data_IF_514525314750
#
_entry.id   IF_514525314750
#
_cell.length_a   1.000
_cell.length_b   1.000
_cell.length_c   1.000
_cell.angle_alpha   90.00
_cell.angle_beta   90.00
_cell.angle_gamma   90.00
#
_symmetry.space_group_name_H-M   'P 1'
#
loop_
_entity.id
_entity.type
_entity.pdbx_description
1 polymer ?
#
# COMPACT_ATOMS: atom_id res chain seq x y z
N UNK A 1 -2.37 17.92 2.10
CA UNK A 1 -2.48 16.91 3.22
C UNK A 1 -1.14 16.17 3.89
N UNK A 2 -0.51 16.16 4.76
CA UNK A 2 0.51 15.56 5.22
C UNK A 2 0.21 14.21 5.21
N UNK A 3 1.02 13.31 5.17
CA UNK A 3 1.05 11.61 5.37
C UNK A 3 0.55 11.61 6.66
N UNK A 4 1.16 12.05 7.93
CA UNK A 4 1.08 11.45 9.34
C UNK A 4 -0.91 11.72 9.19
N UNK A 5 -1.20 12.98 8.75
CA UNK A 5 -2.73 13.00 8.64
C UNK A 5 -3.35 12.77 8.29
N UNK A 6 -3.22 11.67 6.54
CA UNK A 6 -3.76 11.19 5.90
C UNK A 6 -3.61 9.40 7.32
N UNK A 7 -2.79 9.55 7.96
CA UNK A 7 -3.01 7.87 8.61
C UNK A 7 -3.96 8.25 9.49
N UNK A 8 -3.46 9.42 10.63
CA UNK A 8 -4.58 9.65 11.62
C UNK A 8 -5.87 9.70 11.62
N UNK A 9 -6.32 10.07 10.08
CA UNK A 9 -7.80 10.41 9.72
C UNK A 9 -8.20 9.15 9.34
N UNK A 10 -7.35 8.27 8.72
CA UNK A 10 -8.02 7.07 8.31
C UNK A 10 -8.56 6.13 9.73
N UNK A 11 -7.59 6.25 10.56
CA UNK A 11 -7.64 5.01 11.85
C UNK A 11 -8.99 5.74 12.65
N UNK A 12 -8.79 7.21 12.71
CA UNK A 12 -10.23 8.09 13.89
C UNK A 12 -11.48 7.17 12.91
N UNK A 13 -11.70 7.29 11.62
CA UNK A 13 -12.80 7.31 11.08
C UNK A 13 -13.31 5.71 10.91
N UNK A 14 -12.42 5.06 11.44
CA UNK A 14 -12.27 3.36 11.56
C UNK A 14 -12.49 3.29 13.16
N UNK A 15 -11.76 3.78 14.15
CA UNK A 15 -12.21 4.28 15.53
C UNK A 15 -13.38 4.11 15.82
N UNK A 16 -13.85 5.26 15.32
CA UNK A 16 -15.69 5.90 15.20
C UNK A 16 -16.55 5.04 14.84
N UNK A 17 -16.44 3.89 14.20
CA UNK A 17 -17.09 2.62 13.02
C UNK A 17 -17.10 1.54 14.43
N UNK A 18 -15.94 1.51 15.43
CA UNK A 18 -16.14 0.34 16.48
C UNK A 18 -14.87 -0.52 16.37
N UNK A 19 -13.82 -0.17 14.97
CA UNK A 19 -12.97 -0.89 15.05
C UNK A 19 -11.66 -0.24 16.30
N UNK A 20 -11.01 -1.62 16.92
CA UNK A 20 -9.87 -1.36 17.62
C UNK A 20 -8.85 -0.79 16.71
N UNK A 21 -8.12 0.45 17.11
CA UNK A 21 -6.67 0.50 16.88
C UNK A 21 -6.15 -0.38 17.11
N UNK A 22 -4.99 -0.72 16.47
CA UNK A 22 -3.81 -1.77 16.75
C UNK A 22 -2.16 -1.25 16.21
N UNK A 23 -1.17 -1.50 16.61
CA UNK A 23 -0.03 -1.19 16.48
C UNK A 23 0.04 -1.88 15.34
N UNK A 24 0.93 -0.98 13.94
CA UNK A 24 1.57 -1.98 12.72
C UNK A 24 2.32 -2.97 13.61
N UNK A 25 2.30 -3.90 13.38
CA UNK A 25 2.80 -5.23 13.64
C UNK A 25 4.92 -5.43 12.90
N UNK A 26 5.51 -5.87 13.13
CA UNK A 26 7.39 -6.05 12.64
C UNK A 26 6.81 -6.40 11.07
N UNK A 27 8.18 -6.16 10.38
CA UNK A 27 8.48 -5.99 8.99
C UNK A 27 8.69 -8.01 8.82
N UNK A 28 9.24 -8.24 9.83
CA UNK A 28 9.25 -9.90 9.98
C UNK A 28 8.35 -10.60 10.18
N UNK A 29 7.97 -11.55 9.04
CA UNK A 29 7.02 -12.06 9.22
C UNK A 29 7.05 -13.54 10.24
N UNK A 30 5.67 -13.55 11.13
CA UNK A 30 6.19 -14.72 11.67
C UNK A 30 5.35 -16.04 10.75
N UNK A 31 5.18 -15.85 9.64
CA UNK A 31 4.61 -16.97 8.50
C UNK A 31 5.84 -17.56 8.05
N UNK A 32 5.91 -19.05 7.78
CA UNK A 32 7.47 -19.26 7.49
C UNK A 32 7.81 -19.34 6.09
N UNK A 33 6.45 -19.05 4.93
CA UNK A 33 6.22 -19.23 3.49
C UNK A 33 6.53 -17.27 3.63
N UNK A 34 6.73 -16.74 4.36
CA UNK A 34 6.91 -15.36 3.80
C UNK A 34 8.19 -15.19 4.63
N UNK A 35 9.51 -13.96 3.92
CA UNK A 35 10.30 -13.36 4.42
C UNK A 35 9.97 -12.29 5.32
N UNK A 36 9.09 -11.21 4.72
CA UNK A 36 8.50 -10.11 5.06
C UNK A 36 7.06 -9.68 4.87
N UNK A 37 6.78 -8.95 5.53
CA UNK A 37 5.33 -8.28 5.71
C UNK A 37 4.73 -7.74 4.21
N UNK A 38 3.76 -8.12 3.46
CA UNK A 38 3.61 -7.26 2.43
C UNK A 38 2.37 -6.59 2.17
N UNK A 39 1.54 -6.90 3.44
CA UNK A 39 0.47 -6.65 3.40
C UNK A 39 0.04 -6.18 4.86
N UNK A 40 -1.16 -5.41 5.14
CA UNK A 40 -1.90 -5.10 6.31
C UNK A 40 -2.44 -6.69 6.91
N UNK A 41 -3.04 -7.67 5.90
CA UNK A 41 -3.68 -8.56 6.52
C UNK A 41 -2.84 -9.86 6.79
N UNK A 42 -1.49 -9.56 6.64
CA UNK A 42 -0.44 -10.61 7.10
C UNK A 42 -0.05 -10.93 8.46
N UNK A 43 0.03 -10.06 9.24
CA UNK A 43 -0.24 -10.52 10.85
C UNK A 43 -1.53 -11.00 11.59
N UNK A 44 -2.52 -10.51 10.98
CA UNK A 44 -3.29 -11.29 10.98
C UNK A 44 -4.50 -12.70 10.08
N UNK A 45 -3.18 -13.41 9.58
CA UNK A 45 -3.79 -14.64 9.04
C UNK A 45 -4.23 -15.57 9.82
N UNK A 46 -4.15 -16.34 11.08
CA UNK A 46 -4.23 -16.84 11.53
C UNK A 46 -5.67 -16.95 12.80
N UNK A 47 -6.57 -15.10 12.62
CA UNK A 47 -7.47 -15.08 12.65
C UNK A 47 -9.06 -15.57 11.57
N UNK A 48 -8.38 -14.81 10.52
CA UNK A 48 -8.84 -14.89 9.41
C UNK A 48 -9.28 -16.59 8.60
N UNK A 49 -8.24 -17.44 9.18
CA UNK A 49 -7.94 -19.03 9.40
C UNK A 49 -8.99 -19.46 10.51
N UNK A 50 -9.51 -18.91 11.43
CA UNK A 50 -9.96 -19.57 12.56
C UNK A 50 -8.97 -19.83 13.75
N UNK A 51 -7.84 -19.46 13.12
CA UNK A 51 -6.61 -20.74 14.09
C UNK A 51 -6.34 -20.01 15.63
N UNK A 52 -6.43 -18.62 15.57
CA UNK A 52 -6.88 -17.85 16.96
C UNK A 52 -7.52 -16.61 16.66
N UNK A 53 -8.23 -16.32 18.04
CA UNK A 53 -9.29 -15.68 18.71
C UNK A 53 -8.73 -13.84 18.38
N UNK A 54 -9.19 -13.23 17.51
CA UNK A 54 -8.44 -11.96 17.32
C UNK A 54 -8.78 -10.79 18.78
N UNK A 55 -8.06 -9.51 18.71
CA UNK A 55 -8.54 -8.86 20.32
C UNK A 55 -9.70 -8.32 20.37
N UNK A 56 -10.00 -7.96 18.67
CA UNK A 56 -11.64 -7.30 18.51
C UNK A 56 -12.18 -8.12 17.47
N UNK A 57 -13.59 -8.21 16.81
CA UNK A 57 -14.00 -8.05 15.55
C UNK A 57 -13.96 -7.54 14.70
N UNK A 58 -13.49 -6.18 14.96
CA UNK A 58 -12.89 -4.89 13.63
C UNK A 58 -11.79 -4.38 14.11
N UNK A 59 -10.82 -4.48 13.18
CA UNK A 59 -9.01 -3.85 13.90
C UNK A 59 -8.85 -2.96 12.88
N UNK A 60 -8.33 -1.73 12.79
CA UNK A 60 -7.74 -0.51 11.70
C UNK A 60 -6.22 -0.64 12.52
N UNK A 61 -5.47 -0.71 11.61
CA UNK A 61 -3.36 -0.48 11.36
C UNK A 61 -3.37 0.69 10.25
N UNK A 62 -1.96 1.30 10.34
CA UNK A 62 -1.34 1.43 9.34
C UNK A 62 0.07 0.72 9.48
N UNK A 63 0.14 -0.41 8.65
CA UNK A 63 0.81 -1.39 8.42
C UNK A 63 2.18 -0.90 8.04
N UNK A 64 3.34 -1.05 8.54
CA UNK A 64 4.50 -1.16 7.24
C UNK A 64 4.72 -2.50 6.75
N UNK A 65 4.95 -2.21 5.31
CA UNK A 65 5.01 -3.58 4.55
C UNK A 65 6.28 -3.00 3.97
N UNK A 66 7.09 -4.16 3.47
CA UNK A 66 7.88 -4.45 2.39
C UNK A 66 7.77 -5.48 1.23
N UNK A 67 7.54 -4.95 0.39
CA UNK A 67 7.40 -5.56 -1.29
C UNK A 67 9.01 -5.79 -1.98
N UNK A 68 9.64 -7.29 -1.66
CA UNK A 68 10.71 -7.19 -2.17
C UNK A 68 10.99 -7.46 -4.00
N UNK A 69 9.48 -8.03 -5.08
CA UNK A 69 9.28 -7.58 -5.98
C UNK A 69 9.73 -6.40 -7.02
N UNK A 70 9.20 -5.44 -6.40
CA UNK A 70 8.91 -4.01 -6.45
C UNK A 70 10.71 -3.61 -6.61
N UNK A 71 11.63 -4.15 -5.44
CA UNK A 71 12.70 -3.13 -5.72
C UNK A 71 13.56 -2.93 -6.69
N UNK A 72 13.36 -3.67 -8.26
CA UNK A 72 13.79 -3.35 -9.27
C UNK A 72 13.15 -1.97 -10.23
N UNK A 73 11.51 -1.89 -9.99
CA UNK A 73 10.99 -0.86 -10.22
C UNK A 73 10.74 0.16 -9.55
N UNK A 74 11.42 0.18 -8.28
CA UNK A 74 12.08 1.61 -7.44
C UNK A 74 12.95 2.81 -8.00
N UNK A 75 12.56 3.95 -8.51
CA UNK A 75 13.27 4.79 -9.19
C UNK A 75 12.81 4.98 -10.58
N UNK A 76 12.15 4.08 -11.45
CA UNK A 76 11.78 4.00 -12.31
C UNK A 76 10.56 4.49 -12.91
N UNK A 77 9.55 4.15 -11.60
CA UNK A 77 7.98 4.48 -11.97
C UNK A 77 8.15 5.08 -10.96
N UNK A 78 6.52 6.23 -11.00
CA UNK A 78 6.27 6.90 -9.80
C UNK A 78 5.35 6.40 -9.00
N UNK A 79 5.20 4.84 -8.62
CA UNK A 79 4.34 4.17 -7.94
C UNK A 79 4.32 3.41 -7.23
N UNK A 80 5.64 3.07 -7.15
CA UNK A 80 6.30 1.34 -6.47
C UNK A 80 7.37 1.65 -5.91
N UNK A 81 7.63 1.60 -4.44
CA UNK A 81 8.18 1.28 -3.49
C UNK A 81 8.70 0.02 -2.75
N UNK A 82 9.64 0.04 -2.13
CA UNK A 82 10.43 -1.49 -1.15
C UNK A 82 9.44 -1.06 -0.34
N UNK A 83 9.22 -0.30 0.32
CA UNK A 83 9.13 0.33 1.61
C UNK A 83 7.74 0.95 1.59
N UNK A 84 6.87 0.77 2.05
CA UNK A 84 5.36 2.03 2.14
C UNK A 84 4.46 1.41 3.61
N UNK A 85 3.37 2.35 3.68
CA UNK A 85 2.77 1.79 4.61
C UNK A 85 1.12 1.51 4.19
N UNK A 86 0.59 0.89 4.50
CA UNK A 86 -0.73 0.22 4.15
C UNK A 86 -1.70 0.79 5.30
N UNK A 87 -2.93 1.41 4.69
CA UNK A 87 -3.69 1.58 5.91
C UNK A 87 -4.91 0.27 5.51
N UNK A 88 -5.51 -0.43 6.53
CA UNK A 88 -6.40 -1.33 6.39
C UNK A 88 -7.52 -0.84 7.96
N UNK A 89 -8.06 -1.63 7.69
CA UNK A 89 -9.56 -1.94 8.47
C UNK A 89 -9.88 -3.47 7.90
N UNK A 90 -9.95 -3.65 9.15
CA UNK A 90 -10.20 -5.68 9.27
C UNK A 90 -11.55 -6.04 9.65
N UNK A 91 -12.13 -6.84 9.36
CA UNK A 91 -13.55 -7.76 9.85
C UNK A 91 -13.25 -8.95 9.99
N UNK A 92 -13.07 -9.22 11.12
CA UNK A 92 -13.37 -10.68 11.63
C UNK A 92 -14.38 -11.61 12.15
N UNK A 93 -15.62 -11.76 10.77
CA UNK A 93 -16.64 -12.34 10.89
C UNK A 93 -17.93 -11.61 11.04
N UNK A 94 -17.87 -10.34 11.45
CA UNK A 94 -18.27 -9.00 11.92
C UNK A 94 -19.22 -8.43 11.01
N UNK A 95 -18.93 -7.41 10.03
CA UNK A 95 -19.28 -6.91 8.96
C UNK A 95 -19.21 -7.28 7.34
N UNK A 96 -19.26 -7.07 5.87
CA UNK A 96 -19.13 -7.61 5.20
C UNK A 96 -19.21 -6.40 4.00
N UNK A 97 -19.44 -6.90 2.46
CA UNK A 97 -19.45 -5.97 1.18
C UNK A 97 -20.34 -4.61 1.77
N UNK A 98 -21.68 -5.13 2.38
CA UNK A 98 -22.54 -3.70 2.12
C UNK A 98 -22.16 -2.83 3.15
N UNK A 99 -21.54 -3.12 4.07
CA UNK A 99 -21.13 -1.64 5.24
C UNK A 99 -19.29 -1.47 4.74
N UNK A 100 -18.34 -2.50 4.72
CA UNK A 100 -16.92 -1.91 3.47
C UNK A 100 -17.28 -1.23 2.71
N UNK A 101 -18.24 -1.32 1.51
CA UNK A 101 -18.05 -0.55 0.24
C UNK A 101 -18.66 0.80 0.74
N UNK A 102 -19.40 1.20 1.82
CA UNK A 102 -19.67 2.67 1.81
C UNK A 102 -19.05 2.97 2.76
N UNK A 103 -18.59 2.61 3.86
CA UNK A 103 -17.10 2.78 4.66
C UNK A 103 -16.15 3.37 3.61
N UNK A 104 -15.89 3.10 2.98
CA UNK A 104 -14.44 3.66 2.01
C UNK A 104 -15.10 4.50 1.17
N UNK A 105 -16.26 4.59 0.32
CA UNK A 105 -16.75 5.82 -0.02
C UNK A 105 -17.13 7.19 0.63
N UNK A 106 -17.40 7.03 2.07
CA UNK A 106 -17.77 7.53 2.59
C UNK A 106 -16.18 8.34 3.09
N UNK A 107 -15.34 7.91 3.76
CA UNK A 107 -14.34 8.52 4.32
C UNK A 107 -13.67 9.15 2.72
N UNK A 108 -13.31 8.45 1.72
CA UNK A 108 -12.57 9.00 0.08
C UNK A 108 -13.48 10.44 0.21
N UNK A 109 -14.63 10.45 0.52
CA UNK A 109 -15.71 11.98 -0.66
C UNK A 109 -15.79 12.88 0.39
N UNK A 110 -16.07 12.03 1.67
CA UNK A 110 -16.24 13.14 3.01
C UNK A 110 -15.59 14.60 2.99
N UNK A 111 -15.84 15.53 3.61
CA UNK A 111 -15.50 16.86 3.31
C UNK A 111 -14.22 16.61 4.02
N UNK A 112 -12.88 17.37 3.75
CA UNK A 112 -12.02 17.88 4.56
C UNK A 112 -12.32 18.35 6.02
N UNK A 113 -12.93 19.25 6.00
CA UNK A 113 -13.43 19.93 7.31
C UNK A 113 -14.34 18.88 8.11
N UNK A 114 -14.63 17.94 7.60
CA UNK A 114 -15.73 16.92 8.74
C UNK A 114 -14.80 15.58 8.98
N UNK A 115 -13.54 15.21 8.11
CA UNK A 115 -12.87 13.34 9.00
C UNK A 115 -12.70 12.96 7.86
N UNK A 116 -13.42 13.61 6.33
CA UNK A 116 -12.96 12.44 5.10
C UNK A 116 -11.62 12.91 4.18
N UNK A 117 -11.33 12.39 3.10
CA UNK A 117 -10.47 13.02 1.91
C UNK A 117 -10.69 13.96 1.28
N UNK A 118 -12.18 14.38 0.71
CA UNK A 118 -12.94 15.37 0.05
C UNK A 118 -12.49 15.35 -1.73
N UNK A 119 -12.65 14.09 -1.93
CA UNK A 119 -12.89 14.12 -3.17
C UNK A 119 -13.76 13.73 -3.96
N UNK A 120 -13.79 14.40 -4.91
CA UNK A 120 -14.48 14.77 -6.07
C UNK A 120 -15.40 13.59 -6.48
N UNK A 121 -16.61 13.18 -6.19
CA UNK A 121 -16.96 11.79 -6.74
C UNK A 121 -16.76 11.71 -8.00
N UNK A 122 -17.54 12.49 -8.63
CA UNK A 122 -16.98 12.14 -10.17
C UNK A 122 -15.56 11.73 -10.57
N UNK A 123 -14.28 11.87 -10.13
CA UNK A 123 -13.54 11.91 -9.93
C UNK A 123 -12.74 10.06 -9.85
N UNK A 124 -13.79 9.20 -9.05
CA UNK A 124 -13.63 7.88 -8.38
C UNK A 124 -14.08 7.09 -8.89
N UNK A 125 -13.82 5.98 -9.27
CA UNK A 125 -14.02 4.60 -10.40
C UNK A 125 -14.25 3.66 -9.77
N UNK A 126 -14.61 2.95 -9.96
CA UNK A 126 -14.86 1.44 -8.84
C UNK A 126 -14.70 -0.01 -9.84
N UNK A 127 -13.93 -1.00 -9.41
CA UNK A 127 -13.77 -2.68 -9.90
C UNK A 127 -14.14 -3.05 -9.21
N UNK A 128 -15.01 -4.13 -10.00
CA UNK A 128 -15.29 -5.63 -9.09
C UNK A 128 -15.23 -6.64 -10.30
N UNK A 129 -14.89 -8.12 -9.62
CA UNK A 129 -14.81 -8.97 -9.99
C UNK A 129 -15.77 -9.42 -11.08
N UNK A 130 -15.76 -10.16 -12.13
CA UNK A 130 -15.88 -10.44 -13.38
C UNK A 130 -17.69 -11.42 -12.85
N UNK A 131 -17.49 -12.11 -12.11
CA UNK A 131 -18.36 -12.54 -11.18
C UNK A 131 -19.59 -12.42 -9.97
N UNK A 132 -18.78 -10.99 -9.61
CA UNK A 132 -18.91 -10.62 -8.05
C UNK A 132 -19.85 -9.44 -7.94
N UNK A 133 -21.43 -9.97 -8.47
CA UNK A 133 -23.14 -8.68 -8.94
C UNK A 133 -23.00 -8.66 -7.35
N UNK A 134 -23.03 -8.63 -6.55
CA UNK A 134 -23.19 -8.15 -5.00
C UNK A 134 -22.56 -6.83 -4.96
N UNK A 135 -21.01 -6.96 -4.99
CA UNK A 135 -20.44 -5.98 -4.96
C UNK A 135 -21.01 -4.74 -5.99
N UNK A 136 -21.00 -5.11 -7.47
CA UNK A 136 -21.58 -4.21 -8.37
C UNK A 136 -22.88 -3.68 -7.81
N UNK A 137 -23.79 -4.12 -7.54
CA UNK A 137 -25.42 -3.82 -7.23
C UNK A 137 -25.11 -2.62 -6.02
N UNK A 138 -24.23 -3.29 -4.83
CA UNK A 138 -23.67 -2.28 -3.77
C UNK A 138 -23.17 -1.08 -3.99
N UNK A 139 -22.27 -1.05 -5.20
CA UNK A 139 -21.68 0.24 -5.78
C UNK A 139 -22.65 1.08 -6.40
N UNK A 140 -23.64 0.66 -7.72
CA UNK A 140 -24.71 1.11 -8.13
C UNK A 140 -25.58 1.90 -7.34
N UNK A 141 -26.29 0.82 -6.73
CA UNK A 141 -27.45 0.82 -6.07
C UNK A 141 -27.52 1.76 -4.68
N UNK A 142 -26.24 1.50 -4.05
CA UNK A 142 -26.62 1.97 -2.50
C UNK A 142 -25.46 3.25 -1.87
N UNK A 143 -24.10 2.99 -3.02
CA UNK A 143 -23.34 3.90 -2.99
C UNK A 143 -24.03 5.04 -4.13
N UNK A 144 -24.39 4.70 -5.17
CA UNK A 144 -24.94 5.34 -6.21
C UNK A 144 -23.97 5.79 -7.77
N UNK A 145 -22.69 5.06 -7.60
CA UNK A 145 -21.70 5.34 -8.53
C UNK A 145 -22.30 5.17 -9.84
N UNK A 146 -22.44 5.93 -11.02
CA UNK A 146 -22.56 5.84 -12.50
C UNK A 146 -21.79 4.64 -12.79
N UNK A 147 -22.83 3.57 -13.35
CA UNK A 147 -22.64 2.26 -14.32
C UNK A 147 -21.38 2.38 -14.92
N UNK A 148 -21.11 3.51 -15.60
CA UNK A 148 -19.92 3.77 -16.88
C UNK A 148 -18.40 4.02 -15.54
N UNK A 149 -18.74 4.03 -14.49
CA UNK A 149 -17.49 4.11 -13.84
C UNK A 149 -17.43 2.82 -12.44
N UNK A 150 -18.20 1.71 -12.84
CA UNK A 150 -17.89 0.44 -12.22
C UNK A 150 -17.63 -0.68 -13.55
N UNK A 151 -16.26 -1.10 -13.12
CA UNK A 151 -15.63 -1.54 -14.31
C UNK A 151 -15.75 -3.04 -14.11
N UNK A 152 -15.63 -4.27 -14.75
CA UNK A 152 -15.91 -5.90 -14.08
C UNK A 152 -14.26 -5.87 -14.77
N UNK A 153 -13.16 -6.63 -13.47
CA UNK A 153 -11.80 -7.47 -14.23
C UNK A 153 -12.00 -9.03 -13.48
N UNK A 154 -11.12 -9.37 -14.19
CA UNK A 154 -11.01 -10.82 -13.82
C UNK A 154 -10.26 -10.66 -12.80
N UNK A 155 -9.44 -12.65 -12.60
CA UNK A 155 -8.45 -12.81 -11.85
C UNK A 155 -7.51 -12.12 -11.17
N UNK A 156 -6.83 -11.59 -12.11
CA UNK A 156 -5.49 -10.81 -12.20
C UNK A 156 -5.38 -10.03 -11.87
N UNK A 157 -6.80 -8.91 -11.35
CA UNK A 157 -6.87 -7.50 -11.03
C UNK A 157 -8.02 -7.66 -9.51
N UNK A 158 -9.16 -7.74 -9.72
CA UNK A 158 -10.02 -8.26 -8.83
C UNK A 158 -10.60 -9.26 -7.80
N UNK A 159 -9.25 -10.62 -7.74
CA UNK A 159 -8.90 -11.92 -6.74
C UNK A 159 -7.52 -11.66 -6.14
N UNK A 160 -7.69 -11.45 -4.77
CA UNK A 160 -6.64 -10.97 -3.87
C UNK A 160 -6.43 -12.37 -3.07
N UNK A 161 -5.18 -12.64 -3.29
CA UNK A 161 -4.25 -13.26 -2.08
C UNK A 161 -3.23 -12.90 -1.93
N UNK A 162 -2.23 -13.59 -0.76
CA UNK A 162 -0.89 -12.78 0.07
C UNK A 162 0.56 -13.54 -0.86
N UNK A 163 -0.23 -14.60 -2.08
CA UNK A 163 0.86 -15.17 -2.90
C UNK A 163 1.21 -16.47 -2.56
N UNK A 164 0.72 -17.21 -1.11
CA UNK A 164 1.34 -18.20 -0.65
C UNK A 164 -0.56 -18.86 -0.48
N UNK A 165 0.20 -20.10 0.32
CA UNK A 165 -1.25 -20.47 1.11
C UNK A 165 -1.98 -19.86 2.25
N UNK A 166 -3.03 -19.57 2.02
CA UNK A 166 -3.64 -18.82 3.02
C UNK A 166 -5.13 -18.38 3.15
N UNK A 167 -5.47 -17.10 3.21
CA UNK A 167 -7.04 -16.47 3.13
C UNK A 167 -6.93 -15.87 1.66
N UNK A 168 -7.92 -16.12 0.69
CA UNK A 168 -8.11 -15.11 -0.36
C UNK A 168 -9.76 -15.03 -0.65
N UNK A 169 -9.78 -14.31 -1.76
CA UNK A 169 -10.91 -13.47 -1.94
C UNK A 169 -10.96 -12.61 -2.93
N UNK A 170 -12.14 -12.25 -4.29
CA UNK A 170 -12.44 -11.33 -4.73
C UNK A 170 -12.48 -10.00 -4.01
N UNK A 171 -12.49 -9.20 -4.91
CA UNK A 171 -11.90 -7.99 -4.33
C UNK A 171 -12.70 -6.87 -5.23
N UNK A 172 -12.88 -6.24 -4.70
CA UNK A 172 -13.43 -4.23 -5.18
C UNK A 172 -12.48 -3.64 -5.23
N UNK A 173 -11.68 -2.44 -6.33
CA UNK A 173 -10.85 -1.77 -6.26
C UNK A 173 -11.32 -0.48 -6.28
N UNK A 174 -10.53 0.72 -5.39
CA UNK A 174 -11.62 2.27 -5.73
C UNK A 174 -10.13 2.54 -6.71
N UNK A 175 -10.55 3.67 -7.48
CA UNK A 175 -9.30 4.36 -8.71
C UNK A 175 -9.64 5.84 -8.52
N UNK A 176 -8.64 6.29 -8.60
CA UNK A 176 -8.86 8.16 -8.80
C UNK A 176 -8.32 8.61 -9.84
N UNK A 177 -9.13 9.11 -10.91
CA UNK A 177 -8.61 9.64 -11.50
C UNK A 177 -7.91 11.02 -12.02
N UNK A 178 -6.49 10.86 -11.95
CA UNK A 178 -5.04 12.26 -12.13
C UNK A 178 -5.96 13.42 -12.85
N UNK A 179 -6.56 12.74 -13.76
CA UNK A 179 -6.61 14.14 -15.06
C UNK A 179 -5.92 13.31 -16.40
N UNK A 180 -6.23 14.47 -17.45
CA UNK A 180 -5.96 13.62 -18.54
C UNK A 180 -4.21 13.73 -18.59
N UNK A 181 -3.69 14.89 -18.75
CA UNK A 181 -1.88 14.96 -18.39
C UNK A 181 -1.90 13.60 -17.82
N UNK A 182 -2.58 12.85 -17.21
CA UNK A 182 -1.82 11.40 -17.06
C UNK A 182 -1.47 10.32 -17.69
N UNK A 183 -2.57 10.33 -18.73
CA UNK A 183 -2.70 9.18 -19.15
C UNK A 183 -4.72 8.94 -20.20
N UNK A 184 -4.35 7.75 -20.86
CA UNK A 184 -5.67 7.85 -21.47
C UNK A 184 -7.40 7.81 -21.35
N UNK A 185 -8.11 8.38 -21.12
CA UNK A 185 -9.46 8.61 -20.79
C UNK A 185 -10.06 6.81 -21.26
N UNK A 186 -11.26 6.55 -20.10
CA UNK A 186 -11.23 5.05 -20.15
C UNK A 186 -11.42 4.19 -18.84
N UNK A 187 -11.29 5.01 -17.77
CA UNK A 187 -11.12 4.39 -16.87
C UNK A 187 -10.27 3.49 -16.42
N UNK A 188 -9.98 2.87 -15.35
CA UNK A 188 -8.82 1.75 -14.73
C UNK A 188 -8.65 0.79 -15.92
N UNK A 189 -9.21 0.41 -16.30
CA UNK A 189 -9.48 -1.02 -17.81
C UNK A 189 -8.21 -0.23 -19.13
N UNK A 190 -8.39 1.28 -19.09
CA UNK A 190 -7.65 2.08 -20.20
C UNK A 190 -6.46 2.51 -20.09
N UNK A 191 -6.24 2.57 -18.13
CA UNK A 191 -4.87 3.50 -18.10
C UNK A 191 -4.43 3.04 -16.52
N UNK A 192 -4.00 2.60 -16.11
CA UNK A 192 -3.65 2.62 -14.47
C UNK A 192 -2.53 3.93 -14.17
N UNK A 193 -1.92 4.25 -15.07
CA UNK A 193 -1.14 5.67 -14.89
C UNK A 193 -1.92 7.00 -14.59
N UNK A 194 -3.02 6.94 -15.50
CA UNK A 194 -4.11 8.29 -14.88
C UNK A 194 -4.98 7.62 -13.87
N UNK A 195 -5.68 6.37 -14.26
CA UNK A 195 -6.40 6.15 -13.01
C UNK A 195 -5.90 5.34 -12.32
N UNK A 196 -4.88 6.37 -10.84
CA UNK A 196 -4.36 5.10 -10.03
C UNK A 196 -5.27 4.88 -8.78
N UNK A 197 -4.91 3.22 -8.66
CA UNK A 197 -5.47 2.94 -7.48
C UNK A 197 -5.32 3.07 -6.36
N UNK A 198 -6.38 3.63 -5.15
CA UNK A 198 -6.54 3.84 -4.08
C UNK A 198 -6.38 3.15 -2.85
N UNK A 199 -7.14 2.54 -2.59
CA UNK A 199 -8.04 1.48 -1.98
C UNK A 199 -8.37 0.09 -2.45
N UNK A 200 -7.99 -1.18 -2.10
CA UNK A 200 -8.26 -2.05 -2.56
C UNK A 200 -9.20 -2.93 -0.99
N UNK A 201 -10.46 -3.32 -1.50
CA UNK A 201 -11.71 -3.94 -0.49
C UNK A 201 -11.57 -5.48 -0.89
N UNK A 202 -10.79 -6.02 -0.20
CA UNK A 202 -10.90 -7.74 -0.62
C UNK A 202 -11.66 -8.40 0.58
N UNK A 203 -13.04 -8.93 -0.03
CA UNK A 203 -14.03 -10.01 0.50
C UNK A 203 -13.67 -11.52 0.60
N UNK A 204 -12.77 -11.33 2.03
CA UNK A 204 -11.69 -13.30 2.29
C UNK A 204 -12.84 -13.95 2.47
N UNK A 205 -13.35 -14.79 2.25
CA UNK A 205 -14.01 -16.05 1.87
C UNK A 205 -13.55 -17.27 1.53
N UNK A 206 -12.31 -17.33 1.05
CA UNK A 206 -11.67 -18.90 0.77
C UNK A 206 -10.53 -18.90 1.37
N UNK A 207 -10.18 -20.37 1.68
CA UNK A 207 -9.00 -20.80 2.10
C UNK A 207 -8.13 -21.14 0.59
N UNK A 208 -7.17 -21.09 0.57
CA UNK A 208 -6.05 -21.65 -0.53
C UNK A 208 -5.23 -22.52 0.17
N UNK A 209 -5.10 -23.66 -0.69
CA UNK A 209 -4.35 -24.94 -0.39
C UNK A 209 -3.01 -24.70 -1.09
N UNK A 210 -2.74 -24.25 -2.13
CA UNK A 210 -1.48 -23.58 -3.08
C UNK A 210 -1.40 -22.59 -4.16
N UNK A 211 -0.68 -21.80 -3.88
CA UNK A 211 -0.37 -20.88 -5.02
C UNK A 211 0.41 -21.01 -6.03
N UNK A 212 0.21 -20.73 -7.33
CA UNK A 212 1.73 -21.06 -8.19
C UNK A 212 1.55 -19.45 -9.14
N UNK A 213 0.33 -18.82 -8.98
CA UNK A 213 0.21 -17.62 -10.01
C UNK A 213 -0.63 -16.49 -9.25
N UNK A 214 -0.56 -15.21 -9.73
CA UNK A 214 -1.76 -14.25 -9.35
C UNK A 214 -3.09 -15.20 -9.81
N UNK A 215 -3.33 -16.29 -11.07
CA UNK A 215 -4.12 -16.45 -11.60
C UNK A 215 -4.81 -17.80 -11.43
N UNK A 216 -3.29 -18.75 -10.66
CA UNK A 216 -3.22 -20.19 -10.89
C UNK A 216 -3.49 -20.93 -9.59
N UNK A 217 -3.92 -21.01 -8.91
CA UNK A 217 -4.18 -21.69 -7.33
C UNK A 217 -5.27 -22.45 -6.95
N UNK A 218 -5.42 -23.11 -5.68
CA UNK A 218 -6.40 -24.58 -5.58
C UNK A 218 -7.47 -23.67 -4.60
N UNK A 219 -8.07 -23.24 -4.33
CA UNK A 219 -9.38 -23.29 -3.41
C UNK A 219 -9.52 -24.56 -2.42
N UNK A 220 -9.04 -24.84 -1.41
CA UNK A 220 -9.46 -25.78 -0.14
C UNK A 220 -10.70 -25.83 0.27
N UNK A 221 -11.23 -24.56 0.12
CA UNK A 221 -12.72 -24.81 1.23
C UNK A 221 -13.24 -23.54 1.22
N UNK A 222 -14.27 -22.80 2.26
CA UNK A 222 -14.71 -21.61 2.51
C UNK A 222 -13.90 -21.58 3.84
N UNK A 223 -13.39 -20.27 4.42
CA UNK A 223 -13.35 -19.69 5.52
C UNK A 223 -14.10 -20.09 6.25
N UNK A 224 -13.90 -19.91 7.71
CA UNK A 224 -14.84 -19.99 8.85
C UNK A 224 -15.98 -19.16 9.26
N UNK A 225 -15.56 -18.17 8.29
CA UNK A 225 -16.75 -16.86 8.73
C UNK A 225 -16.34 -15.98 7.34
N UNK A 226 -17.13 -15.26 6.47
CA UNK A 226 -16.86 -14.46 5.93
C UNK A 226 -16.60 -13.21 6.41
N UNK A 227 -15.20 -12.50 5.94
CA UNK A 227 -14.37 -11.55 6.66
C UNK A 227 -13.98 -10.32 5.66
N UNK A 228 -13.70 -9.42 6.45
CA UNK A 228 -13.04 -8.06 5.03
C UNK A 228 -11.39 -7.69 5.53
N UNK A 229 -10.81 -7.39 4.45
CA UNK A 229 -9.35 -6.86 4.61
C UNK A 229 -9.14 -5.76 3.76
N UNK A 230 -8.71 -5.03 3.91
CA UNK A 230 -8.50 -3.53 3.04
C UNK A 230 -7.21 -2.89 2.86
N UNK A 231 -6.84 -2.41 1.89
CA UNK A 231 -5.26 -1.95 1.81
C UNK A 231 -5.77 -0.90 1.13
N UNK A 232 -5.22 0.46 1.35
CA UNK A 232 -5.20 1.62 1.17
C UNK A 232 -3.54 2.61 1.00
N UNK A 233 -2.72 2.21 0.24
CA UNK A 233 -1.54 2.76 -0.07
C UNK A 233 -1.48 4.26 0.76
N UNK A 234 -0.68 4.52 1.96
CA UNK A 234 -0.30 5.51 2.21
C UNK A 234 0.27 6.78 1.61
N UNK A 235 1.27 6.40 0.68
CA UNK A 235 1.71 7.28 -0.06
C UNK A 235 1.63 7.38 -1.69
N UNK A 236 0.48 6.43 -1.94
CA UNK A 236 -0.72 6.78 -3.14
C UNK A 236 -1.88 7.77 -2.54
N UNK A 237 -2.07 7.69 -1.74
CA UNK A 237 -2.98 8.89 -1.15
C UNK A 237 -2.09 10.46 -0.98
N UNK A 238 -1.26 10.28 -0.41
CA UNK A 238 -0.06 11.60 0.25
C UNK A 238 0.35 12.06 -1.11
N UNK A 239 0.58 11.18 -2.52
CA UNK A 239 0.69 11.62 -3.37
C UNK A 239 -0.17 12.59 -4.51
N UNK A 240 -1.75 12.02 -4.35
CA UNK A 240 -2.84 13.21 -4.75
C UNK A 240 -3.09 14.23 -3.94
N UNK A 241 -3.19 13.63 -2.73
CA UNK A 241 -3.73 14.80 -1.51
C UNK A 241 -2.66 15.80 -1.28
N UNK A 242 -1.49 15.89 -2.01
CA UNK A 242 -0.12 16.57 -1.95
C UNK A 242 -0.18 17.83 -3.33
N UNK A 243 -1.41 16.74 -4.15
CA UNK A 243 -0.24 17.21 -5.79
C UNK A 243 0.44 17.51 -6.13
N UNK A 244 1.42 16.24 -6.02
CA UNK A 244 2.64 15.77 -6.28
C UNK A 244 2.86 14.69 -7.79
N UNK A 245 3.70 14.90 -8.26
CA UNK A 245 3.91 13.68 -9.53
C UNK A 245 3.82 12.30 -9.24
N UNK A 246 4.30 12.45 -8.33
CA UNK A 246 4.58 10.82 -7.70
C UNK A 246 5.21 10.50 -6.32
N UNK A 247 5.04 9.48 -5.87
CA UNK A 247 5.36 9.22 -4.55
C UNK A 247 6.93 9.76 -3.39
N UNK A 248 8.16 10.11 -4.48
CA UNK A 248 9.24 10.42 -4.26
C UNK A 248 9.05 11.87 -3.44
N UNK A 249 8.22 12.43 -4.32
CA UNK A 249 7.99 14.29 -4.02
C UNK A 249 6.65 14.59 -2.87
N UNK A 250 6.24 12.90 -2.03
CA UNK A 250 5.25 13.30 -0.89
C UNK A 250 6.35 14.33 0.35
N UNK A 251 6.21 14.31 1.22
CA UNK A 251 6.50 14.94 2.30
C UNK A 251 7.63 14.20 3.35
N UNK A 252 7.28 13.19 3.14
CA UNK A 252 7.99 12.01 3.59
C UNK A 252 9.76 11.77 3.29
N UNK A 253 9.51 11.51 1.75
CA UNK A 253 10.05 10.90 1.56
C UNK A 253 11.03 12.20 0.66
N UNK A 254 10.53 13.28 0.34
CA UNK A 254 11.11 14.55 -0.57
C UNK A 254 12.16 14.99 0.30
N UNK A 255 11.73 15.07 2.10
CA UNK A 255 12.96 15.05 2.73
C UNK A 255 14.34 14.44 2.66
N UNK A 256 14.26 13.00 2.39
CA UNK A 256 15.50 12.28 2.51
C UNK A 256 16.56 12.25 1.10
N UNK A 257 15.05 12.63 0.17
CA UNK A 257 15.14 12.86 -1.60
C UNK A 257 16.19 14.25 -1.69
N UNK A 258 15.77 15.30 -1.10
CA UNK A 258 16.35 16.15 -0.96
C UNK A 258 17.74 16.51 -0.43
N UNK A 259 18.16 16.01 0.91
CA UNK A 259 19.21 15.56 1.90
C UNK A 259 20.13 15.08 0.95
N UNK A 260 19.49 13.88 -0.09
CA UNK A 260 20.87 13.13 -0.83
C UNK A 260 21.05 13.66 -1.88
N UNK A 261 20.14 14.67 -2.87
CA UNK A 261 20.71 15.59 -3.72
C UNK A 261 21.62 17.07 -3.32
N UNK A 262 21.44 17.63 -2.11
CA UNK A 262 22.01 18.66 -1.59
C UNK A 262 23.62 17.66 -1.04
N UNK A 263 23.69 16.54 -0.63
CA UNK A 263 24.96 15.62 -0.36
C UNK A 263 25.64 15.54 -1.36
N UNK A 264 24.93 15.36 -2.32
CA UNK A 264 25.57 15.18 -4.20
C UNK A 264 25.87 16.15 -4.76
N UNK A 265 25.39 17.10 -4.16
CA UNK A 265 25.72 18.20 -4.91
C UNK A 265 24.45 18.57 -6.21
N UNK A 266 23.77 17.14 -6.24
CA UNK A 266 22.18 17.50 -7.14
C UNK A 266 21.59 17.95 -7.29
N UNK A 267 20.74 18.41 -8.42
CA UNK A 267 19.57 18.99 -8.19
C UNK A 267 18.41 17.93 -8.91
N UNK A 268 17.68 17.39 -8.06
CA UNK A 268 16.41 16.47 -8.45
C UNK A 268 15.40 17.64 -9.83
N UNK A 269 14.83 16.45 -10.76
CA UNK A 269 14.21 17.00 -12.02
C UNK A 269 15.31 17.77 -12.75
N UNK A 270 16.46 17.66 -12.39
CA UNK A 270 17.05 18.31 -13.95
C UNK A 270 18.08 16.93 -15.03
N UNK A 271 17.76 15.93 -14.12
CA UNK A 271 18.47 14.79 -15.30
C UNK A 271 17.80 13.35 -14.63
N UNK A 272 17.41 13.05 -15.61
CA UNK A 272 16.48 12.00 -15.28
C UNK A 272 17.03 10.54 -14.80
N UNK A 273 18.15 10.11 -15.28
CA UNK A 273 19.22 9.25 -14.28
C UNK A 273 19.60 9.65 -13.10
N UNK A 274 19.93 10.91 -13.01
CA UNK A 274 20.22 11.59 -11.35
C UNK A 274 19.12 11.49 -10.28
N UNK A 275 17.46 11.96 -11.11
CA UNK A 275 16.39 11.47 -10.56
C UNK A 275 16.38 9.93 -9.97
N UNK A 276 16.43 9.13 -10.44
CA UNK A 276 16.15 7.87 -10.72
C UNK A 276 17.33 7.29 -9.69
N UNK A 277 18.60 7.98 -9.52
CA UNK A 277 19.30 7.47 -8.39
C UNK A 277 19.27 8.00 -7.04
N UNK A 278 18.43 9.59 -7.37
CA UNK A 278 17.88 10.08 -5.60
C UNK A 278 16.60 9.70 -5.29
N UNK A 279 15.71 8.77 -6.31
CA UNK A 279 14.50 8.49 -5.72
C UNK A 279 15.11 6.70 -4.88
N UNK A 280 15.65 5.92 -5.52
CA UNK A 280 16.00 4.66 -5.08
C UNK A 280 17.04 4.66 -3.85
N UNK A 281 18.02 6.03 -3.54
CA UNK A 281 18.31 5.87 -2.29
C UNK A 281 17.00 6.77 -1.48
N UNK A 282 16.55 7.16 -0.95
CA UNK A 282 15.89 8.00 -0.48
C UNK A 282 14.40 6.71 0.19
N UNK A 283 13.70 5.89 -1.29
CA UNK A 283 13.21 4.75 -0.55
C UNK A 283 14.24 3.60 -0.15
N UNK A 284 15.50 3.71 -0.78
CA UNK A 284 16.39 2.29 0.40
C UNK A 284 17.07 2.42 1.46
N UNK A 285 16.68 3.89 1.81
CA UNK A 285 17.17 4.10 3.27
C UNK A 285 16.24 4.32 4.16
N UNK A 286 14.90 4.63 4.21
CA UNK A 286 13.75 4.47 4.61
C UNK A 286 13.49 2.92 4.91
N UNK A 287 13.48 1.98 3.62
CA UNK A 287 13.79 0.93 3.93
C UNK A 287 14.02 0.21 4.60
N UNK A 288 15.99 0.34 4.40
CA UNK A 288 16.53 0.13 5.48
C UNK A 288 16.67 0.12 6.97
N UNK A 289 16.23 1.78 7.37
CA UNK A 289 16.06 1.86 8.82
C UNK A 289 14.73 1.12 9.40
N UNK A 290 13.59 0.81 8.45
CA UNK A 290 12.86 0.41 9.33
C UNK A 290 12.79 -1.28 9.46
N UNK A 291 13.62 -1.78 8.52
CA UNK A 291 14.10 -3.20 8.45
C UNK A 291 15.05 -3.31 9.89
N UNK A 292 16.07 -2.66 10.04
CA UNK A 292 17.07 -2.42 11.67
C UNK A 292 16.16 -2.28 11.90
N UNK A 293 15.07 -1.41 12.35
CA UNK A 293 14.29 -0.99 13.26
C UNK A 293 13.60 -2.47 14.19
N UNK A 294 13.52 -2.96 13.41
CA UNK A 294 12.95 -4.47 13.25
C UNK A 294 13.88 -5.73 13.78
N UNK A 295 14.58 -5.32 13.89
CA UNK A 295 15.61 -6.22 14.26
C UNK A 295 16.74 -7.30 13.13
N UNK A 296 16.08 -6.72 12.09
CA UNK A 296 16.95 -7.06 10.60
C UNK A 296 18.52 -6.51 10.82
N UNK A 297 19.27 -7.73 10.51
CA UNK A 297 20.87 -7.75 10.46
C UNK A 297 21.60 -7.58 9.30
N UNK A 298 22.16 -6.82 8.56
CA UNK A 298 23.04 -7.25 7.29
C UNK A 298 23.48 -8.59 7.46
N UNK A 299 23.03 -9.60 6.42
CA UNK A 299 23.14 -11.21 6.11
C UNK A 299 23.55 -11.17 4.04
N UNK A 300 24.08 -12.88 4.80
CA UNK A 300 23.96 -13.31 2.83
C UNK A 300 22.77 -14.04 2.46
N UNK A 301 21.99 -14.60 3.38
CA UNK A 301 20.64 -15.30 3.28
C UNK A 301 19.57 -14.31 4.22
N UNK A 302 18.43 -15.00 3.46
CA UNK A 302 17.10 -14.59 3.93
C UNK A 302 16.54 -13.14 4.05
N UNK A 303 16.31 -12.75 4.92
CA UNK A 303 15.79 -10.99 5.07
C UNK A 303 17.38 -10.32 5.70
N UNK A 304 18.54 -11.11 6.25
CA UNK A 304 19.95 -10.60 5.81
C UNK A 304 20.53 -9.62 4.47
N UNK A 305 20.53 -10.33 3.74
CA UNK A 305 19.99 -10.66 2.48
C UNK A 305 19.48 -9.33 1.65
N UNK A 306 18.08 -9.57 1.78
CA UNK A 306 17.41 -8.16 1.31
C UNK A 306 17.86 -6.88 1.97
N UNK A 307 17.92 -6.77 2.85
CA UNK A 307 18.43 -5.64 4.05
C UNK A 307 19.83 -5.36 3.38
N UNK A 308 21.05 -6.07 3.18
CA UNK A 308 22.33 -5.94 2.22
C UNK A 308 22.04 -5.50 1.14
N UNK A 309 21.28 -6.38 0.81
CA UNK A 309 21.18 -5.77 -1.39
C UNK A 309 20.74 -3.90 -1.07
N UNK A 310 19.58 -3.89 -0.63
CA UNK A 310 18.82 -2.37 -0.22
C UNK A 310 20.48 -1.38 -0.19
N UNK A 311 20.85 -2.04 1.08
CA UNK A 311 22.03 -0.95 1.50
C UNK A 311 22.81 -1.09 0.23
N UNK A 312 23.21 -1.68 0.67
CA UNK A 312 24.72 -1.83 -1.23
C UNK A 312 23.62 -0.51 -2.82
N UNK A 313 22.45 -0.97 -2.95
CA UNK A 313 21.92 -0.37 -3.85
C UNK A 313 22.11 0.73 -3.50
N UNK A 314 21.61 1.53 -2.35
CA UNK A 314 21.62 3.41 -1.77
C UNK A 314 23.10 3.59 -2.37
N UNK A 315 24.35 2.97 -1.43
CA UNK A 315 25.79 3.23 -1.94
C UNK A 315 26.01 3.65 -3.11
N UNK A 316 25.89 2.77 -3.91
CA UNK A 316 26.10 2.38 -5.08
C UNK A 316 25.68 3.64 -6.02
N UNK A 317 24.04 4.03 -5.45
CA UNK A 317 23.59 5.31 -6.13
C UNK A 317 24.50 6.46 -5.93
N UNK A 318 25.04 6.75 -4.35
CA UNK A 318 25.35 7.95 -4.01
C UNK A 318 27.25 8.24 -4.98
N UNK A 319 27.48 6.54 -4.63
CA UNK A 319 28.82 6.80 -5.13
C UNK A 319 28.65 7.01 -7.08
N UNK A 320 27.22 6.64 -7.67
CA UNK A 320 26.89 7.31 -9.26
C UNK A 320 27.08 8.77 -9.08
N UNK A 321 26.48 9.10 -8.45
CA UNK A 321 26.13 10.25 -7.75
C UNK A 321 26.89 11.51 -7.85
N UNK A 322 28.02 10.80 -7.65
CA UNK A 322 29.45 11.96 -7.73
C UNK A 322 30.40 12.33 -6.60
N UNK A 323 29.92 11.32 -5.44
CA UNK A 323 30.45 11.88 -4.02
C UNK A 323 30.12 10.76 -3.46
N UNK A 324 31.10 9.44 -3.73
CA UNK A 324 31.41 8.48 -3.13
C UNK A 324 31.95 8.33 -1.56
N UNK A 325 31.01 8.76 -0.48
CA UNK A 325 31.63 9.25 1.18
C UNK A 325 30.46 8.36 1.56
N UNK A 326 30.99 7.05 1.75
CA UNK A 326 30.22 6.42 2.92
C UNK A 326 29.35 6.98 4.44
N UNK A 327 29.62 8.09 4.70
CA UNK A 327 29.35 8.92 5.74
C UNK A 327 27.84 9.21 5.82
N UNK A 328 28.10 9.50 4.28
CA UNK A 328 26.19 10.31 3.71
C UNK A 328 25.27 9.25 3.87
N UNK A 329 25.80 7.81 4.48
CA UNK A 329 24.37 6.80 4.89
C UNK A 329 23.73 7.20 6.44
N UNK A 330 24.56 7.60 6.82
CA UNK A 330 24.41 8.38 8.79
C UNK A 330 23.66 9.50 8.71
N UNK A 331 23.86 10.49 7.59
CA UNK A 331 22.86 11.94 7.44
C UNK A 331 21.50 11.46 7.18
N UNK A 332 21.36 10.56 5.97
CA UNK A 332 20.32 10.14 5.37
C UNK A 332 18.98 9.26 6.30
N UNK A 333 20.04 8.41 6.92
CA UNK A 333 19.39 7.63 8.17
C UNK A 333 18.50 8.71 9.50
N UNK A 334 19.64 9.17 9.85
CA UNK A 334 18.92 10.52 10.69
C UNK A 334 17.72 10.81 10.35
N UNK A 335 17.57 11.47 8.83
CA UNK A 335 16.44 11.99 7.94
C UNK A 335 15.88 11.45 8.04
N UNK A 336 15.84 10.06 7.67
CA UNK A 336 14.55 8.94 7.41
C UNK A 336 13.45 8.62 8.59
N UNK A 337 14.84 8.62 10.33
CA UNK A 337 14.38 8.35 11.30
C UNK A 337 13.13 9.62 11.68
N UNK A 338 13.70 11.17 11.25
CA UNK A 338 12.92 11.78 11.81
C UNK A 338 11.62 12.07 10.91
N UNK A 339 11.53 12.03 9.75
CA UNK A 339 10.28 12.04 9.06
C UNK A 339 9.40 10.67 8.81
N UNK A 340 9.55 9.52 9.85
CA UNK A 340 9.09 8.56 10.12
C UNK A 340 8.32 8.09 11.43
N UNK A 341 9.08 9.09 12.09
CA UNK A 341 9.09 9.23 13.94
C UNK A 341 7.95 10.25 14.20
N UNK A 342 7.32 11.05 12.99
CA UNK A 342 5.90 11.82 13.29
C UNK A 342 4.68 10.89 12.94
#
# INVERSE_FOLDING_TARGET
MESAEIARRFLRFFEERGHKVVPSASLIAEDPTLLLVPAGMVPFKPYFLGQRKPPASRLATSQKCVRTPDIEEVGKTTRHATFFQMLGNFSFGDYFKSEVIPFAWELLTRPESDGGFGFPEDRLWATVYLEDDEAYDIWRNKVGVPESRIQRRGLEDNYWHMGVPGPGGPCSEIYYDRGPEYGKEGGPVADEDRYLEVWNLVFMQYQLSQVRTKVDFDISGELPAKNIDTGMGLERMATILQGVDNLYEIDTTYKILDRAAELTKTRYGRDHRADVSLRVIADHVRTGTMLVADGVLPGNEGRGYVLRRILRRSVRNLRLLGSGDERYMHELTDVAINVMGE
#
